data_IF_421802724365
#
_entry.id   IF_421802724365
#
_cell.length_a   1.000
_cell.length_b   1.000
_cell.length_c   1.000
_cell.angle_alpha   90.00
_cell.angle_beta   90.00
_cell.angle_gamma   90.00
#
_symmetry.space_group_name_H-M   'P 1'
#
loop_
_entity.id
_entity.type
_entity.pdbx_description
1 polymer ?
#
# COMPACT_ATOMS: atom_id res chain seq x y z
N UNK A 1 2.98 -41.17 -54.78
CA UNK A 1 2.57 -39.72 -54.83
C UNK A 1 2.08 -39.67 -53.73
N UNK A 2 2.70 -39.36 -52.11
CA UNK A 2 1.98 -39.57 -51.30
C UNK A 2 1.00 -38.12 -50.72
N UNK A 3 -0.16 -38.54 -51.08
CA UNK A 3 -1.30 -37.48 -50.41
C UNK A 3 -0.88 -37.05 -48.66
N UNK A 4 -0.75 -36.73 -48.60
CA UNK A 4 -0.88 -35.87 -46.92
C UNK A 4 -2.30 -35.52 -46.91
N UNK A 5 -3.05 -36.19 -45.94
CA UNK A 5 -4.60 -35.76 -45.44
C UNK A 5 -4.24 -34.70 -44.36
N UNK A 6 -4.48 -33.21 -44.83
CA UNK A 6 -4.49 -32.65 -43.60
C UNK A 6 -5.42 -32.51 -42.66
N UNK A 7 -5.28 -32.76 -41.53
CA UNK A 7 -6.48 -33.19 -40.14
C UNK A 7 -6.92 -31.26 -39.67
N UNK A 8 -7.94 -30.99 -40.26
CA UNK A 8 -8.78 -29.93 -39.92
C UNK A 8 -8.53 -29.54 -38.13
N UNK A 9 -9.11 -28.71 -37.99
CA UNK A 9 -9.16 -28.73 -36.25
C UNK A 9 -11.25 -28.59 -35.95
N UNK A 10 -11.54 -29.47 -35.25
CA UNK A 10 -12.95 -29.82 -35.52
C UNK A 10 -13.39 -28.22 -34.14
N UNK A 11 -14.48 -27.48 -34.59
CA UNK A 11 -15.10 -26.42 -34.17
C UNK A 11 -15.71 -26.49 -32.50
N UNK A 12 -16.25 -27.49 -32.27
CA UNK A 12 -15.97 -28.75 -31.06
C UNK A 12 -14.83 -28.47 -29.73
N UNK A 13 -13.68 -28.90 -30.67
CA UNK A 13 -12.34 -29.09 -29.97
C UNK A 13 -12.04 -27.57 -29.53
N UNK A 14 -12.44 -26.50 -30.42
CA UNK A 14 -11.95 -25.31 -30.20
C UNK A 14 -12.93 -24.56 -29.07
N UNK A 15 -14.19 -24.84 -28.85
CA UNK A 15 -15.37 -24.67 -27.88
C UNK A 15 -15.03 -25.40 -26.45
N UNK A 16 -14.31 -26.58 -26.15
CA UNK A 16 -14.27 -26.83 -25.23
C UNK A 16 -12.54 -26.24 -24.83
N UNK A 17 -11.62 -25.76 -25.24
CA UNK A 17 -10.24 -25.06 -25.61
C UNK A 17 -10.85 -24.08 -24.52
N UNK A 18 -11.78 -22.74 -25.38
CA UNK A 18 -12.14 -21.93 -24.69
C UNK A 18 -13.14 -22.03 -23.13
N UNK A 19 -13.70 -22.79 -23.23
CA UNK A 19 -14.56 -23.22 -21.89
C UNK A 19 -13.69 -23.23 -20.85
N UNK A 20 -12.46 -24.54 -20.81
CA UNK A 20 -11.64 -24.53 -20.07
C UNK A 20 -10.94 -23.23 -19.74
N UNK A 21 -9.95 -22.55 -20.67
CA UNK A 21 -9.16 -21.31 -20.37
C UNK A 21 -9.93 -20.33 -19.91
N UNK A 22 -11.46 -20.30 -19.73
CA UNK A 22 -12.24 -19.34 -18.83
C UNK A 22 -12.68 -19.73 -17.66
N UNK A 23 -12.78 -20.95 -17.42
CA UNK A 23 -12.68 -21.59 -15.62
C UNK A 23 -11.22 -21.25 -15.11
N UNK A 24 -10.33 -21.51 -15.78
CA UNK A 24 -8.82 -21.38 -15.16
C UNK A 24 -8.29 -20.08 -14.95
N UNK A 25 -8.97 -19.18 -16.18
CA UNK A 25 -9.16 -17.60 -15.41
C UNK A 25 -9.88 -17.22 -14.62
N UNK A 26 -10.63 -17.98 -14.26
CA UNK A 26 -11.96 -17.01 -13.28
C UNK A 26 -11.41 -17.23 -11.89
N UNK A 27 -10.70 -18.52 -11.85
CA UNK A 27 -9.92 -18.52 -10.27
C UNK A 27 -8.69 -17.92 -10.04
N UNK A 28 -8.01 -17.68 -11.41
CA UNK A 28 -6.35 -16.89 -11.42
C UNK A 28 -6.69 -15.67 -11.22
N UNK A 29 -7.99 -14.78 -11.76
CA UNK A 29 -8.43 -13.20 -11.20
C UNK A 29 -8.67 -13.26 -9.66
N UNK A 30 -9.60 -14.89 -9.32
CA UNK A 30 -9.58 -14.05 -7.80
C UNK A 30 -8.56 -14.60 -6.66
N UNK A 31 -7.98 -15.15 -7.24
CA UNK A 31 -6.98 -15.34 -6.44
C UNK A 31 -5.59 -13.84 -6.26
N UNK A 32 -5.80 -13.28 -7.64
CA UNK A 32 -4.76 -12.64 -8.01
C UNK A 32 -5.19 -11.08 -7.28
N UNK A 33 -6.34 -10.66 -7.31
CA UNK A 33 -7.48 -9.52 -6.38
C UNK A 33 -6.60 -9.59 -5.06
N UNK A 34 -6.87 -10.74 -4.64
CA UNK A 34 -6.51 -10.98 -3.20
C UNK A 34 -4.90 -10.74 -2.86
N UNK A 35 -3.83 -11.46 -3.50
CA UNK A 35 -2.44 -11.30 -3.30
C UNK A 35 -2.31 -9.90 -3.92
N UNK A 36 -2.95 -8.90 -4.83
CA UNK A 36 -2.63 -7.33 -5.26
C UNK A 36 -3.09 -6.57 -3.76
N UNK A 37 -3.88 -6.97 -3.29
CA UNK A 37 -4.72 -6.43 -1.88
C UNK A 37 -3.79 -6.42 -0.57
N UNK A 38 -2.90 -8.05 -0.39
CA UNK A 38 -1.95 -7.93 0.62
C UNK A 38 -0.29 -7.49 0.45
N UNK A 39 -0.28 -7.04 -0.87
CA UNK A 39 0.77 -6.26 -1.35
C UNK A 39 0.57 -4.96 -1.50
N UNK A 40 -0.13 -4.27 -1.24
CA UNK A 40 -0.78 -3.05 -1.19
C UNK A 40 -0.30 -3.04 0.51
N UNK A 41 -0.83 -4.03 1.42
CA UNK A 41 -1.22 -3.60 2.80
C UNK A 41 0.37 -3.81 3.12
N UNK A 42 1.20 -4.67 2.31
CA UNK A 42 2.42 -4.60 2.81
C UNK A 42 3.13 -3.83 2.29
N UNK A 43 3.12 -3.03 1.25
CA UNK A 43 3.68 -1.52 0.81
C UNK A 43 3.44 -0.88 1.45
N UNK A 44 2.37 -0.76 2.75
CA UNK A 44 1.96 0.94 3.30
C UNK A 44 2.96 0.45 4.52
N UNK A 45 2.73 -0.57 5.28
CA UNK A 45 3.50 -1.23 6.19
C UNK A 45 5.25 -0.96 6.30
N UNK A 46 5.64 -1.10 4.89
CA UNK A 46 7.10 -0.96 5.06
C UNK A 46 7.88 0.79 4.87
N UNK A 47 6.29 1.50 3.98
CA UNK A 47 6.31 2.81 3.58
C UNK A 47 6.66 3.99 5.06
N UNK A 48 5.14 3.30 6.16
CA UNK A 48 5.96 3.65 7.60
C UNK A 48 6.71 3.62 8.35
N UNK A 49 6.90 2.18 8.78
CA UNK A 49 8.33 2.07 8.94
C UNK A 49 9.45 2.41 8.80
N UNK A 50 9.58 3.17 7.63
CA UNK A 50 10.98 3.98 6.71
C UNK A 50 9.96 5.44 7.60
N UNK A 51 8.67 5.80 7.72
CA UNK A 51 8.82 7.11 8.00
C UNK A 51 9.48 7.32 9.63
N UNK A 52 8.62 6.14 9.98
CA UNK A 52 9.35 6.32 11.82
C UNK A 52 11.35 6.74 11.44
N UNK A 53 11.68 5.79 10.42
CA UNK A 53 12.88 6.10 10.78
C UNK A 53 13.87 7.31 10.04
N UNK A 54 12.98 7.70 9.36
CA UNK A 54 13.19 9.58 9.04
C UNK A 54 12.59 10.79 9.78
N UNK A 55 11.61 10.35 10.46
CA UNK A 55 11.26 11.32 11.75
C UNK A 55 12.42 11.43 12.77
N UNK A 56 13.50 10.48 13.34
CA UNK A 56 14.16 10.17 14.15
C UNK A 56 15.70 11.16 13.59
N UNK A 57 15.95 10.64 12.42
CA UNK A 57 17.01 11.58 11.53
C UNK A 57 16.69 12.95 11.49
N UNK A 58 15.22 13.20 11.40
CA UNK A 58 14.81 14.80 11.07
C UNK A 58 14.70 15.48 12.55
N UNK A 59 14.19 14.35 13.61
CA UNK A 59 14.68 15.24 15.43
C UNK A 59 15.96 15.72 15.55
N UNK A 60 16.71 14.71 15.12
CA UNK A 60 18.22 15.08 15.00
C UNK A 60 18.90 16.41 14.46
N UNK A 61 18.26 16.74 13.66
CA UNK A 61 18.55 17.99 12.54
C UNK A 61 17.96 18.89 13.57
N UNK A 62 16.87 19.09 13.96
CA UNK A 62 15.77 19.68 14.65
C UNK A 62 15.55 19.93 16.65
N UNK A 63 16.97 19.81 16.56
CA UNK A 63 16.97 19.84 18.37
C UNK A 63 16.02 18.99 18.86
N UNK A 64 15.72 17.98 18.49
CA UNK A 64 15.12 17.03 19.14
C UNK A 64 13.46 17.36 19.07
N UNK A 65 13.28 17.88 17.79
CA UNK A 65 11.80 18.08 17.98
C UNK A 65 11.00 18.00 16.56
N UNK A 66 10.08 17.34 16.94
CA UNK A 66 9.02 16.75 16.12
C UNK A 66 8.26 18.02 14.75
N UNK A 67 8.35 18.79 15.42
CA UNK A 67 7.54 19.92 14.84
C UNK A 67 8.11 20.14 13.46
N UNK A 68 6.72 20.72 12.74
CA UNK A 68 7.30 20.57 10.92
C UNK A 68 7.59 19.16 10.70
N UNK A 69 7.75 18.14 10.84
CA UNK A 69 7.95 16.97 10.47
C UNK A 69 7.17 16.26 9.33
N UNK A 70 5.60 16.44 9.58
CA UNK A 70 4.85 15.94 8.61
C UNK A 70 4.73 16.87 7.19
N UNK A 71 4.74 18.63 7.35
CA UNK A 71 5.06 19.56 6.20
C UNK A 71 6.48 18.86 5.72
N UNK A 72 7.23 18.87 6.52
CA UNK A 72 8.53 18.22 5.62
C UNK A 72 8.89 17.38 4.97
N UNK A 73 7.80 16.15 5.32
CA UNK A 73 7.97 15.42 4.00
C UNK A 73 7.62 15.35 2.44
N UNK A 74 6.30 16.74 2.44
CA UNK A 74 6.37 17.34 1.31
C UNK A 74 7.16 18.50 0.40
N UNK A 75 8.19 18.61 1.41
CA UNK A 75 9.49 19.61 0.84
C UNK A 75 10.59 18.89 0.22
N UNK A 76 11.00 17.55 0.44
CA UNK A 76 12.16 17.45 0.14
C UNK A 76 12.29 16.38 -1.47
N UNK A 77 11.95 16.78 -2.50
CA UNK A 77 11.57 16.45 -3.37
C UNK A 77 12.67 15.36 -4.40
N UNK A 78 13.45 14.91 -3.59
CA UNK A 78 14.63 13.77 -3.45
C UNK A 78 14.37 12.51 -2.87
N UNK A 79 13.49 12.07 -2.20
CA UNK A 79 13.47 10.92 -1.67
C UNK A 79 11.50 10.40 -1.47
N UNK A 80 11.17 10.26 -2.93
CA UNK A 80 10.04 10.00 -3.00
C UNK A 80 9.10 10.18 -1.74
N UNK A 81 8.11 11.23 -2.13
CA UNK A 81 7.40 11.74 -1.05
C UNK A 81 6.45 10.60 -0.59
N UNK A 82 6.74 9.88 0.18
CA UNK A 82 5.87 8.40 0.92
C UNK A 82 4.83 9.20 1.01
N UNK A 83 4.46 10.39 1.72
CA UNK A 83 3.11 10.80 1.77
C UNK A 83 2.58 11.09 0.62
N UNK A 84 3.10 11.63 -0.51
CA UNK A 84 2.22 12.00 -1.83
C UNK A 84 2.46 10.62 -2.54
N UNK A 85 3.38 9.71 -2.41
CA UNK A 85 3.00 8.18 -3.03
C UNK A 85 2.07 7.63 -2.42
N UNK A 86 2.20 7.53 -0.75
CA UNK A 86 0.69 7.32 0.12
C UNK A 86 -0.65 7.84 -1.01
N UNK A 87 -0.94 9.44 -1.31
CA UNK A 87 -1.88 9.79 -1.60
C UNK A 87 -2.20 9.11 -2.93
N UNK A 88 -1.26 8.76 -4.10
CA UNK A 88 -1.31 8.63 -5.46
C UNK A 88 -1.57 7.20 -5.72
N UNK A 89 -1.24 5.85 -4.57
CA UNK A 89 -1.25 4.72 -4.65
C UNK A 89 -2.86 4.50 -4.07
N UNK A 90 -3.76 5.76 -3.94
CA UNK A 90 -5.34 5.78 -3.65
C UNK A 90 -5.32 4.55 -2.30
N UNK A 91 -4.01 5.33 -1.16
CA UNK A 91 -3.99 4.68 0.32
C UNK A 91 -4.64 6.31 1.12
N UNK A 92 -5.95 5.98 1.57
CA UNK A 92 -6.92 7.59 1.72
C UNK A 92 -6.03 8.06 2.51
N UNK A 93 -5.94 9.91 2.57
CA UNK A 93 -5.86 10.32 3.57
C UNK A 93 -4.29 9.82 4.60
N UNK A 94 -3.12 10.21 4.18
CA UNK A 94 -2.13 9.76 5.34
C UNK A 94 -2.25 11.08 6.28
N UNK A 95 -3.00 10.54 7.48
CA UNK A 95 -3.18 11.70 8.33
C UNK A 95 -1.86 11.89 9.52
N UNK A 96 -1.43 12.67 9.14
CA UNK A 96 0.47 13.01 9.56
C UNK A 96 0.04 14.30 10.34
N UNK A 97 0.27 14.01 11.60
CA UNK A 97 0.08 14.93 12.36
C UNK A 97 1.55 15.08 13.42
N UNK A 98 2.10 16.48 13.32
CA UNK A 98 3.20 16.09 14.23
C UNK A 98 2.88 17.57 14.99
N UNK A 99 3.92 17.45 16.34
CA UNK A 99 3.94 18.53 17.56
C UNK A 99 5.41 18.76 17.86
N UNK A 100 6.05 19.61 18.73
CA UNK A 100 7.70 19.31 19.01
C UNK A 100 7.76 18.14 19.60
N UNK A 101 7.16 17.54 20.36
CA UNK A 101 7.66 16.28 21.13
C UNK A 101 7.32 15.18 20.37
N UNK A 102 6.29 14.87 19.81
CA UNK A 102 6.09 13.26 19.12
C UNK A 102 5.05 14.40 17.94
N UNK A 103 4.94 12.76 16.76
CA UNK A 103 4.50 12.23 16.15
C UNK A 103 3.95 11.33 15.69
N UNK A 104 2.15 11.38 14.78
CA UNK A 104 2.17 9.96 14.08
C UNK A 104 1.26 10.52 12.97
N UNK A 105 1.45 9.22 12.00
CA UNK A 105 0.89 8.73 10.89
C UNK A 105 0.28 7.78 10.85
N UNK A 106 -0.92 7.71 10.12
CA UNK A 106 -1.47 6.49 9.75
C UNK A 106 -2.04 6.40 8.27
N UNK A 107 -2.24 4.75 7.52
CA UNK A 107 -2.75 4.51 6.29
C UNK A 107 -3.65 3.81 6.50
N UNK A 108 -4.80 3.71 5.69
CA UNK A 108 -5.97 2.81 5.21
C UNK A 108 -5.19 1.51 4.73
N UNK A 109 -5.52 0.94 4.96
CA UNK A 109 -5.14 -0.66 4.30
C UNK A 109 -6.17 -0.92 2.88
N UNK A 110 -6.31 -1.88 2.72
CA UNK A 110 -6.98 -2.35 1.65
C UNK A 110 -8.40 -2.34 1.75
N UNK A 111 -8.76 -2.64 3.20
CA UNK A 111 -9.85 -2.09 3.92
C UNK A 111 -9.91 -1.32 4.59
N UNK A 112 -10.94 -0.18 4.33
CA UNK A 112 -11.32 1.09 5.23
C UNK A 112 -11.58 0.90 6.61
N UNK A 113 -12.11 -0.39 6.91
CA UNK A 113 -12.19 -0.58 8.89
C UNK A 113 -10.36 -1.23 9.12
N UNK A 114 -8.99 -1.19 8.22
CA UNK A 114 -8.03 -1.18 9.45
C UNK A 114 -7.31 -0.32 8.66
N UNK A 115 -6.56 0.16 9.47
CA UNK A 115 -5.25 1.04 9.58
C UNK A 115 -3.93 0.80 10.15
N UNK A 116 -2.82 1.46 9.31
CA UNK A 116 -2.14 0.92 10.11
C UNK A 116 -1.55 2.39 10.62
N UNK A 117 -1.23 2.59 11.87
CA UNK A 117 -0.05 4.12 12.39
C UNK A 117 0.82 3.43 13.10
N UNK A 118 1.97 4.91 12.79
CA UNK A 118 2.86 4.45 13.35
C UNK A 118 3.06 6.36 14.02
N UNK A 119 3.53 6.06 15.35
CA UNK A 119 4.07 7.21 15.92
C UNK A 119 6.12 6.95 16.63
N UNK A 120 6.58 7.68 17.14
CA UNK A 120 7.68 7.91 17.50
C UNK A 120 8.39 7.26 19.06
N UNK A 121 7.03 6.17 19.47
CA UNK A 121 7.42 5.28 20.52
C UNK A 121 7.01 4.06 19.87
N UNK A 122 5.50 4.00 18.99
CA UNK A 122 4.98 2.41 18.65
C UNK A 122 4.41 2.44 17.40
N UNK A 123 3.83 0.91 16.87
CA UNK A 123 3.41 1.09 15.76
C UNK A 123 2.52 0.10 15.98
N UNK A 124 1.28 0.32 15.22
CA UNK A 124 0.16 -0.78 15.55
C UNK A 124 -1.13 -0.81 14.66
N UNK A 125 -1.52 -1.69 14.26
CA UNK A 125 -2.83 -1.73 13.37
C UNK A 125 -4.00 -1.42 14.03
N UNK A 126 -4.57 -0.43 13.49
CA UNK A 126 -5.76 0.08 14.38
C UNK A 126 -7.16 -0.24 13.11
N UNK A 127 -8.47 -0.51 14.17
CA UNK A 127 -9.77 -0.23 13.21
C UNK A 127 -10.26 1.02 12.86
N UNK A 128 -10.07 2.10 13.07
CA UNK A 128 -10.24 3.41 12.91
C UNK A 128 -8.65 4.26 12.31
N UNK A 129 -8.59 5.54 11.60
CA UNK A 129 -7.45 6.28 11.94
C UNK A 129 -7.10 6.55 12.97
N UNK A 130 -5.75 6.98 13.24
CA UNK A 130 -5.57 7.96 14.30
C UNK A 130 -6.23 9.13 14.46
N UNK A 131 -7.16 9.58 15.42
CA UNK A 131 -7.53 10.55 15.53
C UNK A 131 -7.21 11.64 15.07
N UNK A 132 -8.07 12.52 14.49
CA UNK A 132 -7.83 14.02 13.87
C UNK A 132 -6.77 14.78 14.94
N UNK A 133 -5.95 15.25 14.45
CA UNK A 133 -4.67 16.16 15.07
C UNK A 133 -3.85 15.44 16.12
N UNK A 134 -4.25 13.79 16.43
CA UNK A 134 -3.83 13.49 17.58
C UNK A 134 -2.19 13.57 17.03
N UNK A 135 -1.15 13.36 17.82
CA UNK A 135 0.26 12.58 17.55
C UNK A 135 0.53 10.75 18.49
N UNK A 136 -0.18 10.38 18.51
CA UNK A 136 0.09 8.90 18.85
C UNK A 136 -1.35 8.22 18.19
N UNK A 137 -0.50 7.07 18.59
CA UNK A 137 -1.48 5.86 17.24
C UNK A 137 -2.48 5.28 19.19
N UNK A 138 -4.02 5.98 18.83
CA UNK A 138 -4.59 5.39 19.64
C UNK A 138 -5.47 4.47 19.09
#
# INVERSE_FOLDING_TARGET
MKMNLKKGFTLIELLVVVAIIGILASVVLASLNTARAKAKDSAASVQIASLRAQSVIYADNNAGSYAGFCAATTANSGALDILTAARAANLGTSDCDDAAGSWAASVSLSSSTRWYCASDTEVKTLSAAKGAAATSCI
#
